data_IF_862026441378
#
_entry.id   IF_862026441378
#
_cell.length_a   1.000
_cell.length_b   1.000
_cell.length_c   1.000
_cell.angle_alpha   90.00
_cell.angle_beta   90.00
_cell.angle_gamma   90.00
#
_symmetry.space_group_name_H-M   'P 1'
#
loop_
_entity.id
_entity.type
_entity.pdbx_description
1 polymer ?
#
# COMPACT_ATOMS: atom_id res chain seq x y z
N UNK A 1 26.42 -49.57 -38.34
CA UNK A 1 26.96 -48.53 -39.33
C UNK A 1 26.43 -47.12 -39.47
N UNK A 2 25.97 -46.72 -38.78
CA UNK A 2 26.61 -46.17 -37.48
C UNK A 2 26.16 -44.56 -37.09
N UNK A 3 25.63 -44.01 -35.87
CA UNK A 3 26.12 -43.83 -34.96
C UNK A 3 26.07 -42.50 -34.73
N UNK A 4 25.45 -41.68 -34.13
CA UNK A 4 25.42 -40.70 -33.49
C UNK A 4 24.75 -40.33 -32.05
N UNK A 5 25.26 -40.52 -31.25
CA UNK A 5 25.28 -40.94 -30.00
C UNK A 5 25.24 -39.74 -28.92
N UNK A 6 23.79 -39.47 -28.44
CA UNK A 6 23.70 -38.52 -27.69
C UNK A 6 23.99 -38.55 -26.17
N UNK A 7 25.00 -38.40 -25.76
CA UNK A 7 25.59 -38.07 -24.49
C UNK A 7 24.65 -37.53 -23.62
N UNK A 8 23.84 -38.18 -22.79
CA UNK A 8 22.99 -37.77 -21.71
C UNK A 8 23.49 -37.49 -20.52
N UNK A 9 24.17 -36.76 -20.11
CA UNK A 9 25.10 -36.59 -18.99
C UNK A 9 24.09 -37.13 -17.11
N UNK A 10 23.72 -37.59 -16.66
CA UNK A 10 23.04 -37.77 -15.44
C UNK A 10 23.57 -36.22 -14.68
N UNK A 11 22.42 -35.56 -14.29
CA UNK A 11 22.92 -34.37 -13.17
C UNK A 11 22.57 -35.26 -11.90
N UNK A 12 23.27 -35.44 -11.04
CA UNK A 12 23.61 -35.99 -9.57
C UNK A 12 22.78 -35.52 -8.59
N UNK A 13 21.99 -34.10 -8.57
CA UNK A 13 21.24 -33.35 -8.09
C UNK A 13 19.56 -33.10 -7.85
N UNK A 14 18.87 -33.92 -8.15
CA UNK A 14 17.47 -34.37 -8.44
C UNK A 14 16.59 -32.84 -7.96
N UNK A 15 17.15 -31.76 -8.19
CA UNK A 15 15.98 -31.00 -8.70
C UNK A 15 14.83 -31.52 -9.75
N UNK A 16 13.47 -31.49 -9.17
CA UNK A 16 12.38 -31.81 -9.49
C UNK A 16 12.69 -31.02 -11.00
N UNK A 17 11.40 -31.62 -12.03
CA UNK A 17 11.49 -31.41 -13.64
C UNK A 17 10.88 -30.06 -13.52
N UNK A 18 11.58 -28.90 -13.82
CA UNK A 18 10.80 -27.62 -13.97
C UNK A 18 9.64 -28.15 -15.20
N UNK A 19 8.08 -28.12 -14.38
CA UNK A 19 7.38 -28.61 -15.64
C UNK A 19 7.08 -27.10 -16.46
N UNK A 20 7.21 -27.67 -17.79
CA UNK A 20 6.94 -26.82 -18.98
C UNK A 20 5.79 -26.50 -19.37
N UNK A 21 5.08 -26.75 -18.21
CA UNK A 21 3.50 -26.37 -18.10
C UNK A 21 3.18 -25.19 -17.62
N UNK A 22 3.11 -23.81 -18.35
CA UNK A 22 2.56 -22.59 -17.90
C UNK A 22 1.04 -22.76 -17.73
N UNK A 23 0.61 -22.72 -16.18
CA UNK A 23 -0.64 -22.82 -15.51
C UNK A 23 -0.99 -21.06 -16.99
N UNK A 24 -2.07 -21.15 -18.15
CA UNK A 24 -2.62 -20.30 -18.43
C UNK A 24 -3.02 -19.74 -17.32
N UNK A 25 -3.10 -17.81 -17.51
CA UNK A 25 -3.54 -17.03 -16.68
C UNK A 25 -5.10 -17.47 -16.33
N UNK A 26 -5.78 -18.23 -16.24
CA UNK A 26 -6.76 -19.30 -15.50
C UNK A 26 -6.91 -19.38 -13.89
N UNK A 27 -5.58 -19.88 -14.19
CA UNK A 27 -5.58 -20.35 -12.71
C UNK A 27 -5.13 -18.97 -11.50
N UNK A 28 -4.88 -17.77 -11.94
CA UNK A 28 -4.19 -17.15 -11.29
C UNK A 28 -4.93 -16.45 -10.07
N UNK A 29 -4.97 -16.53 -8.57
CA UNK A 29 -5.50 -15.56 -7.72
C UNK A 29 -5.27 -14.21 -7.66
N UNK A 30 -6.93 -13.72 -7.47
CA UNK A 30 -6.48 -12.34 -6.74
C UNK A 30 -6.08 -11.87 -5.46
N UNK A 31 -5.10 -10.93 -5.76
CA UNK A 31 -4.96 -10.46 -4.80
C UNK A 31 -4.42 -8.95 -4.49
N UNK A 32 -4.37 -8.47 -3.23
CA UNK A 32 -4.39 -6.87 -2.64
C UNK A 32 -2.93 -6.85 -2.25
N UNK A 33 -1.81 -6.07 -3.18
CA UNK A 33 -0.30 -5.73 -2.62
C UNK A 33 -0.22 -4.99 -0.92
N UNK A 34 -0.09 -5.45 0.08
CA UNK A 34 0.09 -4.81 1.28
C UNK A 34 1.31 -4.31 1.68
N UNK A 35 2.72 -4.83 1.22
CA UNK A 35 3.54 -4.34 1.56
C UNK A 35 4.67 -4.17 0.30
N UNK A 36 5.74 -3.51 0.25
CA UNK A 36 6.43 -3.02 -0.60
C UNK A 36 7.71 -3.27 0.06
N UNK A 37 8.88 -4.49 -0.35
CA UNK A 37 10.20 -4.47 -0.06
C UNK A 37 11.38 -5.20 -0.87
N UNK A 38 11.93 -3.85 -1.50
CA UNK A 38 12.74 -4.13 -2.00
C UNK A 38 12.44 -5.55 -3.39
N UNK A 39 11.80 -6.04 -3.96
CA UNK A 39 11.24 -6.68 -4.84
C UNK A 39 10.58 -7.80 -4.42
N UNK A 40 10.51 -8.04 -2.65
CA UNK A 40 9.51 -8.69 -2.15
C UNK A 40 7.72 -8.08 -1.99
N UNK A 41 6.76 -8.46 -2.47
CA UNK A 41 5.44 -7.89 -2.43
C UNK A 41 5.01 -8.89 -0.76
N UNK A 42 4.27 -8.27 -0.46
CA UNK A 42 3.23 -8.89 0.59
C UNK A 42 2.12 -8.57 0.13
N UNK A 43 1.49 -10.23 -0.20
CA UNK A 43 -0.27 -9.49 -1.30
C UNK A 43 -1.10 -10.53 -0.36
N UNK A 44 -2.33 -9.97 -0.14
CA UNK A 44 -3.45 -10.63 0.75
C UNK A 44 -3.80 -11.32 -0.73
N UNK A 45 -4.12 -12.67 -0.50
CA UNK A 45 -4.84 -13.75 -0.84
C UNK A 45 -5.90 -14.16 0.09
N UNK A 46 -7.34 -14.45 -0.36
CA UNK A 46 -8.19 -14.06 0.43
C UNK A 46 -7.39 -14.00 1.98
N UNK A 47 -7.70 -14.44 2.97
CA UNK A 47 -7.10 -14.02 4.04
C UNK A 47 -5.56 -14.06 4.49
N UNK A 48 -5.04 -14.91 3.42
CA UNK A 48 -3.72 -15.67 3.77
C UNK A 48 -2.71 -14.32 3.20
N UNK A 49 -1.76 -14.10 3.85
CA UNK A 49 -0.29 -13.33 3.35
C UNK A 49 0.43 -14.06 3.00
N UNK A 50 0.60 -13.57 1.54
CA UNK A 50 1.92 -14.20 0.53
C UNK A 50 3.00 -13.29 0.10
N UNK A 51 3.64 -13.80 0.91
CA UNK A 51 5.17 -13.36 -0.17
C UNK A 51 5.07 -13.78 -1.61
N UNK A 52 5.24 -12.81 -2.50
CA UNK A 52 5.00 -12.83 -3.72
C UNK A 52 6.68 -12.23 -4.73
N UNK A 53 6.71 -12.22 -5.48
CA UNK A 53 8.10 -11.68 -6.13
C UNK A 53 7.38 -11.53 -7.70
N UNK A 54 8.10 -10.59 -8.28
CA UNK A 54 7.63 -9.85 -9.65
C UNK A 54 8.28 -11.01 -10.77
N UNK A 55 6.93 -11.64 -11.40
CA UNK A 55 7.84 -12.51 -13.11
C UNK A 55 8.48 -11.83 -13.65
N UNK A 56 8.83 -12.74 -14.69
CA UNK A 56 9.82 -11.91 -15.71
C UNK A 56 9.28 -11.49 -16.31
N UNK A 57 7.81 -11.80 -17.20
CA UNK A 57 7.70 -11.15 -17.82
C UNK A 57 6.45 -10.13 -17.62
N UNK A 58 6.41 -9.64 -16.66
CA UNK A 58 5.88 -8.33 -16.05
C UNK A 58 7.00 -7.26 -16.60
N UNK A 59 5.96 -6.67 -17.42
CA UNK A 59 6.70 -5.32 -17.74
C UNK A 59 7.21 -4.32 -17.07
N UNK A 60 7.93 -3.22 -16.83
CA UNK A 60 9.05 -2.63 -16.34
C UNK A 60 8.22 -1.55 -14.87
N UNK A 61 6.73 -1.24 -15.34
CA UNK A 61 5.90 -1.17 -14.06
C UNK A 61 6.01 -1.61 -12.85
N UNK A 62 6.10 -0.53 -12.33
CA UNK A 62 6.52 -0.50 -11.02
C UNK A 62 5.22 -1.37 -10.15
N UNK A 63 5.35 -2.37 -8.83
CA UNK A 63 4.19 -2.58 -7.98
C UNK A 63 4.79 -1.81 -6.81
N UNK A 64 3.04 -1.52 -6.57
CA UNK A 64 2.80 -0.38 -5.50
C UNK A 64 2.04 -0.68 -4.43
N UNK A 65 2.08 -0.35 -3.40
CA UNK A 65 0.60 -1.04 -2.48
C UNK A 65 -0.46 -0.64 -2.57
N UNK A 66 -1.44 -1.45 -2.40
CA UNK A 66 -2.64 -1.44 -2.65
C UNK A 66 -2.99 -1.76 -4.43
N UNK A 67 -2.13 -1.81 -4.95
CA UNK A 67 -2.22 -2.43 -6.13
C UNK A 67 -3.04 -4.21 -6.03
N UNK A 68 -3.78 -3.88 -6.95
CA UNK A 68 -4.81 -5.57 -7.37
C UNK A 68 -3.88 -6.35 -8.57
N UNK A 69 -3.42 -7.52 -8.19
CA UNK A 69 -2.68 -8.51 -8.65
C UNK A 69 -3.23 -9.87 -8.82
N UNK A 70 -2.17 -10.36 -9.72
CA UNK A 70 -2.94 -11.73 -10.03
C UNK A 70 -1.77 -12.35 -9.76
N UNK A 71 -1.80 -13.21 -8.93
CA UNK A 71 -0.57 -14.19 -8.01
C UNK A 71 -1.03 -15.38 -8.52
N UNK A 72 0.21 -16.42 -8.91
CA UNK A 72 0.53 -17.65 -9.49
C UNK A 72 1.70 -18.59 -8.25
N UNK A 73 1.29 -19.81 -8.07
CA UNK A 73 2.50 -20.30 -7.40
C UNK A 73 1.83 -21.01 -5.74
N UNK A 74 2.75 -20.95 -4.88
CA UNK A 74 2.15 -21.51 -3.15
C UNK A 74 1.25 -20.16 -2.88
N UNK A 75 0.09 -20.59 -2.66
CA UNK A 75 -0.73 -19.42 -2.15
C UNK A 75 -1.08 -19.51 -0.71
N UNK A 76 -0.72 -20.89 0.18
CA UNK A 76 -1.06 -20.82 1.63
C UNK A 76 -0.23 -19.89 2.62
N UNK A 77 0.69 -18.94 2.01
CA UNK A 77 1.01 -18.38 3.13
C UNK A 77 2.47 -18.25 4.07
N UNK A 78 2.73 -20.20 3.78
CA UNK A 78 3.81 -20.99 4.77
C UNK A 78 4.71 -20.14 4.58
N UNK A 79 5.74 -20.11 5.84
CA UNK A 79 7.03 -19.61 5.95
C UNK A 79 7.88 -20.16 4.34
N UNK A 80 8.49 -19.70 4.27
CA UNK A 80 9.67 -19.73 2.67
C UNK A 80 8.92 -20.48 1.38
N UNK A 81 7.60 -19.86 1.47
CA UNK A 81 6.92 -20.28 0.05
C UNK A 81 7.10 -18.82 -0.57
N UNK A 82 6.96 -18.69 -2.12
CA UNK A 82 7.24 -17.90 -3.14
C UNK A 82 6.17 -18.02 -3.96
N UNK A 83 5.39 -17.08 -4.09
CA UNK A 83 4.57 -17.04 -5.29
C UNK A 83 4.65 -15.87 -6.50
N UNK A 84 4.64 -15.74 -7.25
CA UNK A 84 4.75 -14.67 -8.10
C UNK A 84 3.85 -14.19 -8.98
N UNK A 85 3.31 -12.19 -8.89
CA UNK A 85 3.01 -11.29 -9.19
C UNK A 85 3.52 -11.48 -10.47
N UNK A 86 2.14 -12.07 -11.74
CA UNK A 86 2.21 -12.18 -13.36
C UNK A 86 1.50 -10.79 -13.96
N UNK A 87 0.40 -10.26 -13.43
CA UNK A 87 -0.46 -9.22 -13.29
C UNK A 87 -0.81 -7.95 -12.52
N UNK A 88 -0.84 -7.11 -12.72
CA UNK A 88 -1.16 -5.75 -11.87
C UNK A 88 -2.37 -5.05 -13.18
N UNK A 89 -3.64 -5.15 -12.29
CA UNK A 89 -4.53 -4.03 -12.69
C UNK A 89 -4.57 -2.97 -13.02
N UNK A 90 -5.02 -2.48 -13.94
CA UNK A 90 -5.36 -0.63 -13.76
C UNK A 90 -5.95 -0.33 -12.53
N UNK A 91 -5.47 0.55 -12.54
CA UNK A 91 -5.42 1.29 -11.00
C UNK A 91 -6.71 2.73 -11.58
N UNK A 92 -7.38 2.82 -10.30
CA UNK A 92 -8.70 3.46 -10.10
C UNK A 92 -8.05 5.29 -9.85
N UNK A 93 -6.89 4.71 -8.60
CA UNK A 93 -6.11 5.94 -8.07
C UNK A 93 -4.64 5.99 -8.00
N UNK A 94 -3.82 7.15 -8.02
CA UNK A 94 -2.55 6.94 -8.05
C UNK A 94 -1.79 8.06 -6.61
N UNK A 95 -1.42 7.79 -5.37
CA UNK A 95 -0.74 8.90 -4.92
C UNK A 95 0.47 8.71 -5.01
N UNK A 96 1.27 9.69 -5.27
CA UNK A 96 2.43 9.97 -5.80
C UNK A 96 3.17 10.51 -4.66
N UNK A 97 4.23 10.06 -4.69
CA UNK A 97 5.57 11.23 -3.80
C UNK A 97 5.62 12.36 -5.31
N UNK A 98 5.44 13.86 -4.81
CA UNK A 98 5.85 14.50 -5.73
C UNK A 98 7.56 14.77 -5.34
N UNK A 99 8.32 14.69 -6.60
CA UNK A 99 9.69 14.98 -6.45
C UNK A 99 9.91 15.94 -5.17
N UNK A 100 11.12 16.33 -4.23
CA UNK A 100 11.74 17.03 -3.50
C UNK A 100 12.68 17.28 -4.11
N UNK A 101 13.92 18.23 -3.55
CA UNK A 101 15.08 18.09 -4.20
C UNK A 101 16.07 16.84 -3.86
N UNK A 102 15.76 15.94 -3.21
CA UNK A 102 16.19 14.93 -3.32
C UNK A 102 16.36 13.80 -3.89
N UNK A 103 14.93 13.74 -4.59
CA UNK A 103 14.72 12.51 -5.66
C UNK A 103 14.07 13.26 -6.69
N UNK A 104 14.12 13.21 -7.47
CA UNK A 104 14.00 13.55 -8.65
C UNK A 104 12.69 12.72 -9.41
N UNK A 105 12.59 11.21 -8.77
CA UNK A 105 11.91 10.58 -9.56
C UNK A 105 10.09 10.37 -9.08
N UNK A 106 9.32 10.91 -9.51
CA UNK A 106 7.53 10.60 -8.99
C UNK A 106 7.78 9.24 -8.80
N UNK A 107 7.61 8.52 -7.76
CA UNK A 107 6.98 7.21 -7.38
C UNK A 107 5.76 7.37 -7.09
N UNK A 108 4.90 6.13 -7.24
CA UNK A 108 3.60 5.89 -6.35
C UNK A 108 4.14 5.30 -5.30
N UNK A 109 3.23 5.60 -4.11
CA UNK A 109 3.52 5.08 -2.91
C UNK A 109 2.52 4.22 -2.70
N UNK A 110 1.22 4.78 -3.18
CA UNK A 110 -0.06 4.40 -3.10
C UNK A 110 -1.10 4.04 -4.03
N UNK A 111 -1.36 3.02 -4.71
CA UNK A 111 -2.60 2.99 -5.55
C UNK A 111 -3.78 2.56 -4.92
N UNK A 112 -4.80 2.82 -5.60
CA UNK A 112 -6.13 1.85 -5.56
C UNK A 112 -6.87 3.03 -3.77
N UNK A 113 -5.99 3.91 -3.45
CA UNK A 113 -6.52 4.44 -2.20
C UNK A 113 -7.31 5.36 -2.54
N UNK A 114 -8.58 5.22 -1.71
CA UNK A 114 -10.40 6.73 -1.63
C UNK A 114 -10.08 7.64 -0.86
N UNK A 115 -9.58 7.52 -0.16
CA UNK A 115 -8.79 8.27 0.90
C UNK A 115 -7.73 8.77 1.97
N UNK A 116 -7.86 9.71 1.45
CA UNK A 116 -6.30 10.36 2.82
C UNK A 116 -6.86 11.07 3.89
N UNK A 117 -6.16 10.12 5.09
CA UNK A 117 -6.26 10.47 5.75
C UNK A 117 -5.11 11.21 6.72
N UNK A 118 -5.41 12.49 6.78
CA UNK A 118 -4.32 13.56 7.37
C UNK A 118 -4.34 13.80 8.76
N UNK A 119 -3.06 12.80 8.92
CA UNK A 119 -3.07 13.20 10.86
C UNK A 119 -1.76 14.18 11.18
N UNK A 120 -2.87 15.22 11.96
CA UNK A 120 -2.01 16.26 12.83
C UNK A 120 -1.85 16.48 14.25
N UNK A 121 -1.48 16.72 15.09
CA UNK A 121 -1.15 16.33 16.39
C UNK A 121 -1.36 18.00 16.99
N UNK A 122 -2.84 18.04 17.74
CA UNK A 122 -2.64 19.43 18.03
C UNK A 122 -1.82 20.04 19.33
N UNK A 123 -0.96 19.42 19.44
CA UNK A 123 0.10 19.72 20.83
C UNK A 123 1.84 19.26 19.90
N UNK A 124 2.41 18.31 20.94
CA UNK A 124 3.62 18.46 20.57
C UNK A 124 3.57 17.03 19.31
N UNK A 125 4.36 16.95 18.34
CA UNK A 125 4.65 18.41 17.33
C UNK A 125 2.71 19.17 17.27
N UNK A 126 3.06 20.29 16.87
CA UNK A 126 2.28 21.14 16.52
C UNK A 126 1.58 20.94 14.70
N UNK A 127 0.38 21.11 14.57
CA UNK A 127 0.12 20.74 13.71
C UNK A 127 0.40 21.78 12.30
N UNK A 128 1.31 20.80 11.85
CA UNK A 128 1.84 21.35 10.13
C UNK A 128 1.04 21.84 9.12
N UNK A 129 0.32 23.32 9.30
CA UNK A 129 -0.18 23.89 8.30
C UNK A 129 -0.14 24.03 6.83
N UNK A 130 1.45 23.76 6.40
CA UNK A 130 1.66 23.45 5.12
C UNK A 130 1.95 21.99 4.76
N UNK A 131 1.68 21.16 5.59
CA UNK A 131 1.83 19.62 5.35
C UNK A 131 0.41 19.08 4.87
N UNK A 132 -0.57 19.51 5.73
CA UNK A 132 -2.20 19.41 5.36
C UNK A 132 -2.43 20.47 3.83
N UNK A 133 -2.34 21.15 4.18
CA UNK A 133 -2.51 22.03 2.45
C UNK A 133 -1.92 21.63 1.59
N UNK A 134 -0.94 21.04 1.45
CA UNK A 134 -0.18 20.17 0.44
C UNK A 134 -0.76 18.89 0.20
N UNK A 135 -1.52 18.34 1.31
CA UNK A 135 -1.73 16.84 1.04
C UNK A 135 -3.26 17.27 1.07
N UNK A 136 -4.42 17.82 1.36
CA UNK A 136 -5.13 18.36 0.37
C UNK A 136 -5.26 18.88 -0.80
N UNK A 137 -3.98 19.58 -1.44
CA UNK A 137 -4.08 19.61 -2.62
C UNK A 137 -3.95 18.42 -3.40
N UNK A 138 -2.63 17.44 -3.29
CA UNK A 138 -2.42 16.25 -3.66
C UNK A 138 -4.05 15.17 -3.35
N UNK A 139 -4.64 15.17 -2.61
CA UNK A 139 -5.98 14.03 -2.40
C UNK A 139 -6.66 14.30 -3.81
N UNK A 140 -7.21 16.06 -3.56
CA UNK A 140 -7.87 16.29 -4.69
C UNK A 140 -7.98 16.53 -6.20
N UNK A 141 -6.65 16.50 -6.32
CA UNK A 141 -6.03 16.45 -7.67
C UNK A 141 -5.98 15.16 -7.66
N UNK A 142 -5.75 13.70 -7.68
CA UNK A 142 -5.71 12.48 -7.41
C UNK A 142 -6.83 11.32 -6.82
N UNK A 143 -8.12 12.74 -7.18
CA UNK A 143 -9.85 11.84 -6.93
C UNK A 143 -9.66 11.02 -5.62
N UNK A 144 -8.88 11.61 -4.38
CA UNK A 144 -9.18 11.20 -2.91
C UNK A 144 -10.07 11.94 -2.24
N UNK A 145 -10.69 11.25 -1.47
CA UNK A 145 -11.67 11.87 -0.03
C UNK A 145 -10.42 12.30 0.67
N UNK A 146 -10.19 13.20 1.18
CA UNK A 146 -9.73 13.85 2.22
C UNK A 146 -10.29 13.81 3.48
N UNK A 147 -9.73 13.30 4.92
CA UNK A 147 -10.28 13.54 5.87
C UNK A 147 -9.21 13.98 6.79
N UNK A 148 -9.79 14.67 7.60
CA UNK A 148 -8.31 15.48 8.69
C UNK A 148 -8.39 14.61 10.62
N UNK A 149 -7.58 14.21 10.83
CA UNK A 149 -7.47 13.66 11.80
C UNK A 149 -6.37 14.27 12.72
N UNK A 150 -7.00 15.00 13.53
CA UNK A 150 -6.71 15.75 15.21
C UNK A 150 -6.49 14.97 16.63
N UNK A 151 -5.44 14.62 16.30
CA UNK A 151 -4.94 13.98 17.52
C UNK A 151 -4.50 14.42 18.77
N UNK A 152 -4.62 14.30 20.35
CA UNK A 152 -4.08 14.24 20.90
C UNK A 152 -4.59 15.99 21.55
N UNK A 153 -6.54 15.34 21.74
CA UNK A 153 -7.24 16.77 21.96
C UNK A 153 -7.33 16.61 23.41
N UNK A 154 -6.62 15.67 24.25
CA UNK A 154 -6.36 15.85 26.09
C UNK A 154 -5.37 16.93 25.78
N UNK A 155 -4.38 17.34 25.08
CA UNK A 155 -3.43 18.19 25.25
C UNK A 155 -4.06 19.51 24.70
N UNK A 156 -4.76 19.90 23.80
CA UNK A 156 -4.82 21.40 23.10
C UNK A 156 -6.48 20.95 22.45
N UNK A 157 -6.71 22.48 22.35
CA UNK A 157 -7.73 22.39 21.78
C UNK A 157 -8.06 22.20 20.45
N UNK A 158 -8.64 21.69 19.39
CA UNK A 158 -8.77 21.52 18.02
C UNK A 158 -9.72 22.69 17.38
N UNK A 159 -9.78 23.97 17.76
CA UNK A 159 -10.63 25.17 17.33
C UNK A 159 -9.94 25.68 16.16
N UNK A 160 -8.84 25.89 16.52
CA UNK A 160 -7.88 26.85 15.75
C UNK A 160 -7.73 26.25 14.11
N UNK A 161 -7.23 24.64 14.56
CA UNK A 161 -7.38 23.81 13.00
C UNK A 161 -9.11 23.68 12.07
N UNK A 162 -9.84 23.33 12.91
CA UNK A 162 -11.74 23.16 12.40
C UNK A 162 -11.76 24.60 11.67
N UNK A 163 -11.91 25.83 12.26
CA UNK A 163 -11.74 27.14 11.52
C UNK A 163 -11.19 27.47 10.71
N UNK A 164 -9.99 26.84 10.49
CA UNK A 164 -8.97 27.23 9.41
C UNK A 164 -9.53 26.40 8.38
N UNK A 165 -10.24 25.39 8.70
CA UNK A 165 -10.49 24.45 7.30
C UNK A 165 -11.78 24.20 7.16
N UNK A 166 -12.93 24.76 7.85
CA UNK A 166 -14.35 24.98 8.18
C UNK A 166 -14.51 25.64 6.60
N UNK A 167 -14.27 26.34 6.06
CA UNK A 167 -14.94 27.31 4.74
C UNK A 167 -14.13 26.15 3.55
N UNK A 168 -13.59 24.85 4.02
CA UNK A 168 -13.31 24.40 2.73
C UNK A 168 -13.78 22.79 2.96
N UNK A 169 -14.77 23.21 3.40
CA UNK A 169 -15.88 21.57 4.03
C UNK A 169 -15.18 20.30 4.23
N UNK A 170 -14.06 20.75 4.71
CA UNK A 170 -13.01 19.29 4.75
C UNK A 170 -13.77 18.77 5.97
N UNK A 171 -14.09 17.25 5.83
CA UNK A 171 -13.83 16.42 7.25
C UNK A 171 -13.34 16.63 7.83
N UNK A 172 -13.28 16.52 8.75
CA UNK A 172 -12.25 16.56 10.87
C UNK A 172 -13.02 15.14 11.62
N UNK A 173 -12.09 14.83 12.02
CA UNK A 173 -12.29 13.42 13.36
C UNK A 173 -11.25 14.51 14.08
N UNK A 174 -11.91 14.66 15.50
CA UNK A 174 -11.08 14.72 16.92
C UNK A 174 -10.39 13.35 17.63
N UNK A 175 -9.91 13.04 18.00
CA UNK A 175 -8.99 12.22 18.21
C UNK A 175 -8.66 12.30 20.15
N UNK A 176 -8.68 11.36 21.49
CA UNK A 176 -7.98 11.70 21.96
C UNK A 176 -7.13 10.06 22.25
N UNK A 177 -6.20 10.20 23.27
CA UNK A 177 -5.33 9.30 23.07
C UNK A 177 -6.11 8.29 24.18
N UNK A 178 -7.05 8.20 25.02
CA UNK A 178 -8.06 8.08 26.46
C UNK A 178 -9.20 7.45 25.86
N UNK A 179 -9.68 7.86 24.54
CA UNK A 179 -10.60 7.57 24.17
C UNK A 179 -10.80 6.59 23.35
N UNK A 180 -12.18 5.97 23.20
CA UNK A 180 -12.44 4.99 21.50
C UNK A 180 -12.56 5.46 20.13
N UNK A 181 -11.63 5.52 19.24
CA UNK A 181 -11.68 5.39 18.15
C UNK A 181 -13.00 5.67 17.56
N UNK A 182 -14.24 5.43 18.15
CA UNK A 182 -15.19 4.99 17.38
C UNK A 182 -15.57 6.37 16.01
N UNK A 183 -15.52 7.00 16.16
CA UNK A 183 -15.85 7.96 15.13
C UNK A 183 -14.98 7.55 13.32
N UNK A 184 -13.92 7.90 13.83
CA UNK A 184 -12.33 7.53 12.88
C UNK A 184 -12.63 6.03 12.63
N UNK A 185 -12.92 5.29 12.99
CA UNK A 185 -13.31 4.01 12.52
C UNK A 185 -14.64 3.58 11.89
N UNK A 186 -15.39 4.63 12.12
CA UNK A 186 -16.66 4.83 11.38
C UNK A 186 -16.26 5.34 9.94
N UNK A 187 -15.68 6.29 9.64
CA UNK A 187 -15.26 6.82 8.49
C UNK A 187 -14.15 6.53 7.75
N UNK A 188 -13.27 5.32 8.24
CA UNK A 188 -12.50 4.35 7.72
C UNK A 188 -13.12 3.24 6.68
N UNK A 189 -14.69 2.90 7.60
CA UNK A 189 -15.28 1.71 6.85
C UNK A 189 -15.64 1.66 5.71
N UNK A 190 -15.05 0.58 5.06
CA UNK A 190 -15.14 0.48 3.03
C UNK A 190 -14.42 1.33 2.81
N UNK A 191 -13.49 1.81 3.12
CA UNK A 191 -12.19 2.79 2.20
C UNK A 191 -11.34 1.97 2.61
N UNK A 192 -10.63 2.15 1.34
CA UNK A 192 -8.76 2.13 1.39
C UNK A 192 -8.08 3.36 1.79
N UNK A 193 -7.49 3.66 3.14
CA UNK A 193 -7.46 4.92 3.59
C UNK A 193 -5.90 4.75 3.45
N UNK A 194 -5.19 5.89 3.60
CA UNK A 194 -3.97 6.27 3.55
C UNK A 194 -3.33 7.39 4.29
N UNK A 195 -2.73 6.73 5.38
CA UNK A 195 -2.57 8.00 6.90
C UNK A 195 -1.30 8.50 6.53
N UNK A 196 -1.46 10.07 5.96
CA UNK A 196 0.14 10.67 5.95
C UNK A 196 0.15 12.29 7.52
N UNK A 197 1.22 12.38 7.48
CA UNK A 197 1.24 13.15 8.78
C UNK A 197 2.80 13.28 8.96
N UNK A 198 3.20 13.92 9.72
CA UNK A 198 4.46 14.24 10.14
C UNK A 198 4.86 12.95 11.63
N UNK A 199 6.59 12.80 11.94
CA UNK A 199 6.54 11.64 12.85
C UNK A 199 5.86 12.24 14.23
N UNK A 200 5.72 11.52 15.21
CA UNK A 200 5.26 12.10 16.71
C UNK A 200 3.90 12.04 16.21
N UNK A 201 2.94 12.61 15.27
CA UNK A 201 1.41 12.95 15.28
C UNK A 201 0.97 12.08 15.74
N UNK A 202 0.87 10.58 16.07
CA UNK A 202 -0.01 9.64 16.63
C UNK A 202 -0.35 8.71 15.66
N UNK A 203 0.03 8.54 14.28
CA UNK A 203 -0.14 7.74 13.56
C UNK A 203 -0.17 6.11 13.42
N UNK A 204 0.95 5.92 14.67
CA UNK A 204 1.06 4.77 15.19
C UNK A 204 0.28 3.91 16.05
N UNK A 205 0.05 4.87 16.57
CA UNK A 205 -1.14 5.14 18.09
C UNK A 205 -2.68 4.58 17.57
N UNK A 206 -2.80 5.38 16.17
CA UNK A 206 -4.53 5.12 15.50
C UNK A 206 -4.20 3.79 14.91
N UNK A 207 -3.18 3.18 14.80
CA UNK A 207 -3.27 1.50 13.98
C UNK A 207 -2.89 0.50 14.81
N UNK A 208 -2.31 0.68 15.99
CA UNK A 208 -1.85 -0.01 17.51
C UNK A 208 -3.65 -0.07 18.29
#
# INVERSE_FOLDING_TARGET
>A
MDEDDVRTRANPRGTRPRSKQRPAHEDAAEGLVVTVDRGRYGVLVGSALVTAMRARELGRKGIAVGDRVSVVGELSGEPDTLARVVRIAERSTVLRRTADDSDPLERVIVANADQLVIVASLADPEPSYGLIDRCLVAALSEGLEPLLCLTKSDLSAPDEALQRYAELSVPAVVTRSDEPLKELLARLRGHMSVLVGHSGVGKSTLLG
#
